data_IF_833142120442
#
_entry.id   IF_833142120442
#
_cell.length_a   1.000
_cell.length_b   1.000
_cell.length_c   1.000
_cell.angle_alpha   90.00
_cell.angle_beta   90.00
_cell.angle_gamma   90.00
#
_symmetry.space_group_name_H-M   'P 1'
#
loop_
_entity.id
_entity.type
_entity.pdbx_description
1 polymer ?
#
# COMPACT_ATOMS: atom_id res chain seq x y z
N UNK A 1 11.48 18.70 48.85
CA UNK A 1 12.59 19.53 47.79
C UNK A 1 12.79 18.09 46.38
N UNK A 2 11.76 17.12 46.32
CA UNK A 2 12.02 15.82 45.18
C UNK A 2 11.65 15.60 44.33
N UNK A 3 11.11 17.22 43.26
CA UNK A 3 11.09 17.34 42.11
C UNK A 3 11.98 17.54 41.05
N UNK A 4 12.86 18.18 41.53
CA UNK A 4 14.14 19.16 40.89
C UNK A 4 15.27 17.93 40.24
N UNK A 5 15.42 16.84 40.88
CA UNK A 5 16.62 15.68 40.11
C UNK A 5 15.49 15.08 39.53
N UNK A 6 14.34 14.55 39.43
CA UNK A 6 13.64 14.20 38.69
C UNK A 6 13.59 14.81 37.28
N UNK A 7 13.61 16.16 37.39
CA UNK A 7 13.49 16.62 35.96
C UNK A 7 15.04 16.68 35.39
N UNK A 8 15.93 16.89 35.90
CA UNK A 8 17.67 16.38 35.47
C UNK A 8 17.77 15.29 34.77
N UNK A 9 17.25 14.30 35.22
CA UNK A 9 17.39 12.90 35.16
C UNK A 9 16.56 12.51 33.70
N UNK A 10 15.38 13.16 33.41
CA UNK A 10 14.48 13.24 32.36
C UNK A 10 15.09 13.55 31.32
N UNK A 11 16.21 15.13 31.47
CA UNK A 11 16.45 15.59 30.40
C UNK A 11 17.92 15.08 30.07
N UNK A 12 18.65 14.29 30.83
CA UNK A 12 19.81 13.59 30.73
C UNK A 12 19.56 12.35 30.72
N UNK A 13 18.47 11.53 30.02
CA UNK A 13 18.11 10.71 29.45
C UNK A 13 18.55 9.36 30.03
N UNK A 14 18.42 9.65 31.98
CA UNK A 14 18.65 8.71 32.41
C UNK A 14 17.21 7.63 32.78
N UNK A 15 16.33 8.44 32.57
CA UNK A 15 14.83 7.98 32.77
C UNK A 15 13.69 8.27 31.88
N UNK A 16 13.68 7.04 31.07
CA UNK A 16 12.62 6.70 30.33
C UNK A 16 11.50 7.17 31.38
N UNK A 17 10.73 8.70 30.21
CA UNK A 17 9.44 8.69 30.46
C UNK A 17 8.21 7.96 29.42
N UNK A 18 7.61 7.05 30.12
CA UNK A 18 6.29 5.97 28.90
C UNK A 18 5.59 6.85 28.33
N UNK A 19 5.55 7.96 28.26
CA UNK A 19 5.23 9.70 27.41
C UNK A 19 5.57 9.54 25.89
N UNK A 20 6.83 8.77 25.57
CA UNK A 20 7.30 9.03 24.00
C UNK A 20 7.21 7.96 23.81
N UNK A 21 6.95 7.06 23.91
CA UNK A 21 6.53 5.40 23.18
C UNK A 21 5.07 5.66 22.34
N UNK A 22 3.96 6.41 23.26
CA UNK A 22 2.55 6.31 22.84
C UNK A 22 2.50 6.99 21.42
N UNK A 23 3.65 7.98 21.19
CA UNK A 23 3.13 8.92 20.02
C UNK A 23 3.69 8.06 18.66
N UNK A 24 4.56 7.04 18.77
CA UNK A 24 4.76 6.20 17.91
C UNK A 24 4.29 4.85 17.25
N UNK A 25 3.32 4.89 18.36
CA UNK A 25 2.63 3.40 17.67
C UNK A 25 1.00 4.30 17.60
N UNK A 26 0.83 5.04 17.73
CA UNK A 26 -0.55 5.54 16.79
C UNK A 26 -0.42 6.33 15.14
N UNK A 27 0.88 7.02 14.84
CA UNK A 27 1.37 6.49 13.39
C UNK A 27 0.71 5.58 12.50
N UNK A 28 1.03 4.46 13.14
CA UNK A 28 1.25 3.24 12.27
C UNK A 28 -0.31 2.42 12.00
N UNK A 29 -1.02 2.98 13.34
CA UNK A 29 -2.91 2.73 13.37
C UNK A 29 -3.77 2.96 12.31
N UNK A 30 -3.30 4.58 11.95
CA UNK A 30 -3.83 5.30 10.92
C UNK A 30 -4.05 4.82 9.66
N UNK A 31 -3.33 3.23 9.46
CA UNK A 31 -3.43 2.83 7.58
C UNK A 31 -4.21 1.16 8.18
N UNK A 32 -5.27 1.31 9.37
CA UNK A 32 -6.04 0.19 9.12
C UNK A 32 -7.49 0.53 8.70
N UNK A 33 -7.74 2.21 8.29
CA UNK A 33 -9.68 2.24 8.37
C UNK A 33 -9.81 2.67 6.66
N UNK A 34 -8.59 1.95 5.65
CA UNK A 34 -9.43 1.78 4.29
C UNK A 34 -10.39 0.72 3.67
N UNK A 35 -10.93 0.12 4.84
CA UNK A 35 -11.19 -0.76 4.13
C UNK A 35 -12.90 -1.04 4.46
N UNK A 36 -13.64 0.19 5.28
CA UNK A 36 -14.87 -0.12 5.78
C UNK A 36 -15.35 1.57 5.27
N UNK A 37 -15.77 1.42 3.73
CA UNK A 37 -16.55 2.73 3.17
C UNK A 37 -17.39 2.79 2.38
N UNK A 38 -17.96 1.69 1.53
CA UNK A 38 -18.35 0.97 0.27
C UNK A 38 -19.62 0.43 0.56
N UNK A 39 -20.67 1.12 1.45
CA UNK A 39 -22.02 0.82 1.45
C UNK A 39 -22.90 2.35 2.10
N UNK A 40 -23.79 2.18 0.91
CA UNK A 40 -25.07 2.92 1.56
C UNK A 40 -25.12 4.66 0.97
N UNK A 41 -25.41 5.23 -0.22
CA UNK A 41 -26.17 6.15 -0.25
C UNK A 41 -26.79 6.52 -1.69
N UNK A 42 -28.11 5.41 -1.34
CA UNK A 42 -28.98 5.63 -2.25
C UNK A 42 -30.36 7.01 -2.14
N UNK A 43 -30.83 7.29 -2.74
CA UNK A 43 -31.66 8.15 -2.86
C UNK A 43 -31.30 9.86 -2.20
N UNK A 44 -31.28 10.55 -3.16
CA UNK A 44 -31.56 12.28 -2.44
C UNK A 44 -32.34 12.33 -3.84
N UNK A 45 -33.34 12.97 -3.83
CA UNK A 45 -34.65 13.54 -4.82
C UNK A 45 -34.09 14.32 -5.79
N UNK A 46 -34.32 14.30 -6.65
CA UNK A 46 -33.95 15.55 -8.14
C UNK A 46 -35.25 16.27 -8.33
N UNK A 47 -35.47 17.43 -8.00
CA UNK A 47 -36.91 18.20 -8.19
C UNK A 47 -36.71 19.06 -9.68
N UNK A 48 -37.43 18.85 -10.32
CA UNK A 48 -37.65 19.55 -12.07
C UNK A 48 -37.74 20.95 -11.47
N UNK A 49 -36.95 22.03 -11.60
CA UNK A 49 -36.73 23.55 -12.06
C UNK A 49 -37.00 23.98 -13.60
N UNK A 50 -38.17 24.19 -13.94
CA UNK A 50 -38.87 24.65 -15.55
C UNK A 50 -38.21 25.97 -16.27
N UNK A 51 -38.12 26.25 -17.31
CA UNK A 51 -38.63 27.07 -18.09
C UNK A 51 -37.39 28.79 -18.25
N UNK A 52 -36.75 29.11 -18.98
CA UNK A 52 -37.07 30.11 -20.36
C UNK A 52 -36.16 30.14 -21.53
N UNK A 53 -36.18 30.27 -22.28
CA UNK A 53 -35.59 30.12 -23.53
C UNK A 53 -35.02 30.98 -24.46
N UNK A 54 -34.11 31.48 -24.93
CA UNK A 54 -34.08 32.15 -26.12
C UNK A 54 -32.74 31.63 -26.97
N UNK A 55 -32.99 30.83 -28.32
CA UNK A 55 -32.67 31.41 -29.72
C UNK A 55 -30.91 31.55 -29.58
N UNK A 56 -30.16 30.79 -29.69
CA UNK A 56 -29.31 31.31 -31.64
C UNK A 56 -28.84 29.83 -32.21
N UNK A 57 -29.16 29.51 -33.36
CA UNK A 57 -28.65 28.72 -34.40
C UNK A 57 -27.64 29.57 -34.75
N UNK A 58 -26.50 28.42 -35.30
CA UNK A 58 -25.74 28.31 -37.08
C UNK A 58 -24.83 27.08 -36.41
N UNK A 59 -25.07 26.40 -37.49
CA UNK A 59 -24.39 25.74 -38.89
C UNK A 59 -23.18 24.87 -37.69
N UNK A 60 -22.77 23.97 -38.47
CA UNK A 60 -22.48 22.80 -39.42
C UNK A 60 -21.20 22.28 -39.26
N UNK A 61 -21.06 20.60 -39.12
CA UNK A 61 -20.40 20.14 -40.20
C UNK A 61 -19.36 19.72 -39.76
N UNK A 62 -18.57 19.13 -38.84
CA UNK A 62 -16.83 17.98 -39.66
C UNK A 62 -16.80 16.78 -39.44
N UNK A 63 -16.81 16.15 -40.55
CA UNK A 63 -16.72 14.78 -40.49
C UNK A 63 -15.16 14.23 -39.95
N UNK A 64 -15.13 13.99 -38.72
CA UNK A 64 -14.21 13.08 -38.59
C UNK A 64 -14.03 11.57 -37.95
N UNK A 65 -14.66 10.71 -38.93
CA UNK A 65 -14.71 8.61 -38.64
C UNK A 65 -13.31 8.92 -37.75
N UNK A 66 -13.54 8.23 -36.16
CA UNK A 66 -12.50 7.61 -35.73
C UNK A 66 -13.03 6.35 -35.72
N UNK A 67 -12.05 5.11 -36.27
CA UNK A 67 -11.84 4.17 -36.30
C UNK A 67 -12.53 3.35 -35.21
N UNK A 68 -12.73 2.51 -34.85
CA UNK A 68 -13.59 1.33 -34.17
C UNK A 68 -12.11 1.05 -33.38
N UNK A 69 -11.54 1.36 -32.36
CA UNK A 69 -10.01 0.49 -31.94
C UNK A 69 -11.03 -0.53 -31.59
N UNK A 70 -10.84 -2.03 -31.84
CA UNK A 70 -10.66 -3.30 -31.46
C UNK A 70 -10.68 -3.20 -29.48
N UNK A 71 -11.94 -2.84 -28.87
CA UNK A 71 -11.53 -3.53 -27.34
C UNK A 71 -10.70 -5.03 -27.19
N UNK A 72 -9.89 -4.63 -26.70
CA UNK A 72 -9.22 -6.13 -26.49
C UNK A 72 -9.44 -6.57 -24.87
N UNK A 73 -10.00 -7.43 -25.32
CA UNK A 73 -10.39 -8.20 -24.35
C UNK A 73 -9.66 -8.04 -23.63
N UNK A 74 -9.46 -8.04 -22.36
CA UNK A 74 -8.47 -7.70 -21.54
C UNK A 74 -8.90 -9.22 -20.30
N UNK A 75 -8.64 -10.81 -21.14
CA UNK A 75 -9.13 -11.77 -20.58
C UNK A 75 -8.27 -11.68 -18.81
N UNK A 76 -9.69 -11.51 -17.81
CA UNK A 76 -8.93 -11.38 -16.72
C UNK A 76 -8.33 -12.82 -16.41
N UNK A 77 -7.30 -13.09 -16.26
CA UNK A 77 -7.14 -14.62 -15.54
C UNK A 77 -7.47 -14.43 -14.23
N UNK A 78 -7.97 -16.12 -14.02
CA UNK A 78 -8.17 -15.90 -12.62
C UNK A 78 -7.35 -15.84 -11.66
N UNK A 79 -7.49 -15.37 -10.67
CA UNK A 79 -6.06 -15.29 -9.65
C UNK A 79 -5.94 -16.48 -9.06
N UNK A 80 -4.49 -16.82 -9.55
CA UNK A 80 -3.71 -18.22 -8.92
C UNK A 80 -2.99 -18.15 -7.98
N UNK A 81 -3.04 -19.26 -7.35
CA UNK A 81 -2.41 -19.21 -5.82
C UNK A 81 -0.98 -19.38 -6.07
N UNK A 82 -0.42 -18.48 -5.00
CA UNK A 82 1.31 -18.87 -5.02
C UNK A 82 1.81 -20.11 -4.34
N UNK A 83 2.44 -20.43 -4.87
CA UNK A 83 3.65 -21.85 -4.28
C UNK A 83 4.58 -20.85 -3.44
N UNK A 84 5.08 -21.16 -2.43
CA UNK A 84 5.41 -20.51 -1.25
C UNK A 84 7.12 -20.70 -2.31
N UNK A 85 7.23 -21.46 -2.98
CA UNK A 85 8.66 -21.69 -3.61
C UNK A 85 8.61 -20.57 -4.74
N UNK A 86 7.85 -19.43 -4.95
CA UNK A 86 7.94 -18.98 -6.20
C UNK A 86 7.73 -17.29 -5.56
N UNK A 87 7.92 -17.43 -4.64
CA UNK A 87 8.21 -16.04 -3.80
C UNK A 87 9.66 -15.25 -3.31
N UNK A 88 9.59 -14.07 -3.64
CA UNK A 88 10.63 -13.66 -3.87
C UNK A 88 11.12 -12.71 -2.65
N UNK A 89 12.64 -13.36 -1.83
CA UNK A 89 12.35 -12.20 -0.47
C UNK A 89 13.75 -11.50 -0.59
N UNK A 90 13.71 -10.39 -0.66
CA UNK A 90 14.82 -9.14 -0.79
C UNK A 90 14.99 -8.63 0.59
N UNK A 91 16.58 -8.36 0.58
CA UNK A 91 16.85 -7.55 1.96
C UNK A 91 17.14 -5.94 2.02
N UNK A 92 16.34 -5.44 1.64
CA UNK A 92 17.21 -4.20 1.26
C UNK A 92 17.98 -3.52 2.69
N UNK A 93 19.00 -2.64 1.73
CA UNK A 93 20.37 -1.96 2.63
C UNK A 93 19.64 -0.33 2.45
N UNK A 94 19.55 0.06 0.82
CA UNK A 94 19.16 1.13 0.52
C UNK A 94 17.82 1.31 -0.18
N UNK A 95 17.61 3.01 -0.71
CA UNK A 95 16.18 2.96 -1.14
C UNK A 95 16.62 2.77 -2.67
N UNK A 96 17.77 2.60 -3.39
CA UNK A 96 17.66 1.95 -4.78
C UNK A 96 17.65 0.77 -5.29
N UNK A 97 17.19 0.14 -3.95
CA UNK A 97 16.80 -1.35 -4.31
C UNK A 97 15.20 -1.53 -4.61
N UNK A 98 14.43 -0.04 -4.49
CA UNK A 98 13.08 0.11 -4.51
C UNK A 98 13.17 -0.33 -6.23
N UNK A 99 14.50 0.03 -6.58
CA UNK A 99 13.96 -0.72 -8.36
C UNK A 99 13.64 -2.10 -8.80
N UNK A 100 14.51 -3.02 -8.05
CA UNK A 100 14.47 -4.34 -8.23
C UNK A 100 13.01 -4.97 -7.69
N UNK A 101 12.70 -4.25 -6.09
CA UNK A 101 11.48 -4.82 -5.98
C UNK A 101 10.51 -4.25 -7.23
N UNK A 102 10.09 -3.19 -7.72
CA UNK A 102 9.16 -3.36 -8.31
C UNK A 102 9.59 -3.73 -9.98
N UNK A 103 10.47 -4.20 -10.42
CA UNK A 103 10.89 -4.91 -11.69
C UNK A 103 10.20 -6.27 -11.13
N UNK A 104 10.69 -6.92 -9.80
CA UNK A 104 10.30 -8.28 -9.77
C UNK A 104 8.24 -8.04 -9.29
N UNK A 105 8.06 -7.17 -8.56
CA UNK A 105 6.70 -7.16 -8.54
C UNK A 105 5.53 -7.13 -9.96
N UNK A 106 6.49 -6.34 -10.92
CA UNK A 106 5.30 -6.13 -12.50
C UNK A 106 5.66 -7.36 -13.24
N UNK A 107 6.85 -8.66 -12.53
CA UNK A 107 6.79 -9.46 -13.30
C UNK A 107 5.67 -11.05 -12.83
N UNK A 108 4.86 -10.07 -12.31
CA UNK A 108 3.64 -10.98 -11.26
C UNK A 108 4.46 -11.97 -10.18
N UNK A 109 5.34 -11.69 -9.30
CA UNK A 109 6.48 -12.48 -8.30
C UNK A 109 6.33 -11.72 -6.96
N UNK A 110 5.17 -12.45 -6.10
CA UNK A 110 5.49 -12.09 -4.62
C UNK A 110 6.48 -11.53 -4.38
N UNK A 111 6.84 -10.28 -3.50
CA UNK A 111 8.23 -10.35 -2.98
C UNK A 111 7.75 -9.99 -1.63
N UNK A 112 8.58 -10.36 -0.80
CA UNK A 112 9.08 -10.55 0.89
C UNK A 112 9.91 -9.54 0.60
N UNK A 113 9.96 -8.15 1.73
CA UNK A 113 10.49 -7.11 1.58
C UNK A 113 10.66 -6.92 3.30
N UNK A 114 12.49 -7.26 3.33
CA UNK A 114 12.79 -7.01 4.84
C UNK A 114 13.74 -5.88 5.15
N UNK A 115 13.37 -4.96 5.64
CA UNK A 115 13.47 -3.40 5.90
C UNK A 115 14.51 -3.53 7.46
N UNK A 116 14.31 -4.59 7.98
CA UNK A 116 15.17 -4.61 9.53
C UNK A 116 16.51 -4.03 9.49
N UNK A 117 17.46 -3.72 8.09
CA UNK A 117 18.70 -3.88 8.54
C UNK A 117 18.92 -2.36 7.32
N UNK A 118 17.47 -1.33 7.10
CA UNK A 118 17.51 0.44 7.20
C UNK A 118 16.96 0.36 8.32
N UNK A 119 17.74 2.26 7.70
CA UNK A 119 17.35 3.21 8.85
C UNK A 119 15.97 3.40 8.26
N UNK A 120 15.34 4.19 9.62
CA UNK A 120 13.65 4.06 9.36
C UNK A 120 12.81 4.98 8.66
N UNK A 121 13.99 6.42 7.97
CA UNK A 121 13.67 7.15 6.96
C UNK A 121 13.96 6.27 5.91
N UNK A 122 14.55 5.73 5.22
CA UNK A 122 14.37 5.17 4.01
C UNK A 122 13.27 3.80 3.81
N UNK A 123 13.57 3.28 5.37
CA UNK A 123 12.35 1.97 5.31
C UNK A 123 10.93 3.03 5.03
N UNK A 124 10.87 3.98 5.01
CA UNK A 124 9.23 4.74 5.19
C UNK A 124 9.43 5.10 3.92
N UNK A 125 10.75 5.45 3.46
CA UNK A 125 9.83 5.50 2.05
C UNK A 125 10.52 4.93 1.03
N UNK A 126 10.24 3.26 1.34
CA UNK A 126 10.65 2.36 0.53
C UNK A 126 8.99 1.37 -0.16
N UNK A 127 8.40 2.13 1.57
CA UNK A 127 6.97 1.51 1.96
C UNK A 127 5.97 2.38 1.40
N UNK A 128 6.58 3.94 0.89
CA UNK A 128 5.54 4.38 0.21
C UNK A 128 5.85 4.14 -1.47
N UNK A 129 6.73 3.72 -1.88
CA UNK A 129 7.26 3.17 -3.21
C UNK A 129 6.61 1.97 -3.33
N UNK A 130 6.30 1.21 -2.67
CA UNK A 130 5.38 0.31 -2.97
C UNK A 130 3.84 0.31 -2.97
N UNK A 131 3.45 0.90 -2.40
CA UNK A 131 2.55 1.74 -2.11
C UNK A 131 1.49 1.81 -3.30
N UNK A 132 2.56 2.87 -4.19
CA UNK A 132 2.32 3.46 -5.27
C UNK A 132 2.53 2.50 -6.47
N UNK A 133 3.05 1.34 -6.42
CA UNK A 133 3.08 0.26 -6.72
C UNK A 133 1.82 -0.77 -6.52
N UNK A 134 1.45 -0.85 -5.36
CA UNK A 134 0.55 -1.77 -5.19
C UNK A 134 -0.72 -0.95 -6.06
N UNK A 135 -1.21 0.65 -5.53
CA UNK A 135 -2.06 1.00 -6.07
C UNK A 135 -2.09 1.16 -7.59
N UNK A 136 -1.31 1.67 -8.31
CA UNK A 136 -0.86 1.12 -9.60
C UNK A 136 -1.37 0.59 -10.57
N UNK A 137 -0.96 -0.66 -9.88
CA UNK A 137 -1.16 -2.31 -10.50
C UNK A 137 -1.90 -3.18 -9.73
N UNK A 138 -3.02 -2.81 -8.82
CA UNK A 138 -4.08 -3.90 -8.40
C UNK A 138 -3.67 -4.52 -7.52
N UNK A 139 -2.55 -4.25 -6.20
CA UNK A 139 -1.68 -5.38 -5.87
C UNK A 139 -2.27 -5.38 -4.72
N UNK A 140 -1.82 -6.20 -3.52
CA UNK A 140 -1.77 -5.88 -1.85
C UNK A 140 -0.36 -5.66 -1.60
N UNK A 141 -0.69 -4.94 -0.02
CA UNK A 141 0.78 -5.56 0.65
C UNK A 141 0.22 -5.92 1.97
N UNK A 142 1.17 -6.10 2.42
CA UNK A 142 0.86 -7.41 3.92
C UNK A 142 2.21 -6.77 5.05
N UNK A 143 1.68 -6.41 6.23
CA UNK A 143 2.70 -6.25 7.01
C UNK A 143 3.01 -8.11 7.56
N UNK A 144 3.97 -8.48 7.62
CA UNK A 144 4.25 -9.92 7.91
C UNK A 144 4.57 -9.75 9.28
N UNK A 145 5.64 -9.05 9.64
CA UNK A 145 6.05 -8.82 11.13
C UNK A 145 6.82 -7.13 11.28
N UNK A 146 7.33 -6.92 11.95
CA UNK A 146 8.06 -5.90 12.63
C UNK A 146 9.32 -5.44 11.66
N UNK A 147 9.04 -4.16 10.18
CA UNK A 147 9.53 -3.70 9.01
C UNK A 147 9.82 -4.61 8.27
N UNK A 148 8.84 -5.71 8.12
CA UNK A 148 8.59 -7.17 6.78
C UNK A 148 7.27 -6.75 6.24
N UNK A 149 7.40 -6.82 4.75
CA UNK A 149 6.53 -6.74 4.35
C UNK A 149 6.08 -7.53 3.26
N UNK A 150 4.92 -8.40 3.04
CA UNK A 150 4.51 -8.71 1.74
C UNK A 150 4.00 -8.21 0.91
N UNK A 151 4.66 -8.28 -0.70
CA UNK A 151 3.84 -7.73 -2.00
C UNK A 151 3.17 -8.87 -2.63
N UNK A 152 1.91 -8.89 -3.04
CA UNK A 152 1.58 -9.28 -3.74
C UNK A 152 0.53 -8.97 -4.87
N UNK A 153 1.04 -9.46 -6.45
CA UNK A 153 0.74 -8.51 -7.82
C UNK A 153 -0.97 -9.15 -7.67
N UNK A 154 -1.54 -8.03 -8.68
CA UNK A 154 -2.90 -8.42 -8.56
C UNK A 154 -4.08 -9.81 -8.69
N UNK A 155 -2.84 -10.64 -9.62
CA UNK A 155 -3.38 -12.22 -10.10
C UNK A 155 -2.78 -13.16 -9.08
N UNK A 156 -2.24 -12.67 -8.12
CA UNK A 156 -1.43 -13.70 -7.18
C UNK A 156 -2.62 -13.66 -5.55
N UNK A 157 -3.09 -14.55 -5.10
CA UNK A 157 -3.75 -14.44 -3.75
C UNK A 157 -2.11 -15.62 -2.84
N UNK A 158 -1.81 -15.21 -1.63
CA UNK A 158 -1.08 -15.53 -0.57
C UNK A 158 -1.99 -16.38 0.24
N UNK A 159 -1.88 -17.55 0.82
CA UNK A 159 -3.30 -18.08 1.65
C UNK A 159 -2.53 -17.58 3.28
N UNK A 160 -3.42 -17.60 4.31
CA UNK A 160 -3.45 -17.21 5.45
C UNK A 160 -2.40 -18.52 6.28
N UNK A 161 -2.19 -19.52 5.99
CA UNK A 161 -1.12 -20.81 6.27
C UNK A 161 -0.20 -19.95 5.29
N UNK A 162 0.01 -19.90 4.36
CA UNK A 162 1.12 -19.27 3.50
C UNK A 162 2.28 -18.06 4.50
N UNK A 163 1.25 -17.07 4.65
CA UNK A 163 1.63 -15.73 5.38
C UNK A 163 2.15 -16.26 6.81
N UNK A 164 1.45 -17.32 7.10
CA UNK A 164 2.10 -17.68 8.88
C UNK A 164 3.21 -18.11 9.00
N UNK A 165 3.78 -19.26 7.35
CA UNK A 165 4.66 -19.59 7.20
C UNK A 165 5.97 -19.02 6.94
N UNK A 166 5.60 -17.76 6.32
CA UNK A 166 6.43 -16.40 5.98
C UNK A 166 7.08 -15.76 6.99
N UNK A 167 6.10 -15.31 7.60
CA UNK A 167 6.37 -14.87 9.62
C UNK A 167 7.60 -15.84 10.32
N UNK A 168 7.76 -17.25 9.88
CA UNK A 168 8.24 -17.35 10.58
C UNK A 168 9.80 -18.10 9.71
N UNK A 169 9.34 -18.19 8.75
CA UNK A 169 10.63 -18.20 7.94
C UNK A 169 11.47 -17.04 8.10
N UNK A 170 10.95 -16.15 7.95
CA UNK A 170 11.71 -14.50 8.16
C UNK A 170 12.90 -14.14 9.57
N UNK A 171 12.51 -15.62 10.26
CA UNK A 171 13.18 -15.44 11.55
C UNK A 171 13.65 -16.69 11.70
N UNK A 172 14.17 -17.98 10.53
CA UNK A 172 15.16 -18.97 11.36
C UNK A 172 16.36 -18.56 9.52
N UNK A 173 16.41 -17.55 8.77
CA UNK A 173 17.26 -17.80 8.15
C UNK A 173 18.25 -17.14 8.56
N UNK A 174 18.26 -16.19 9.29
CA UNK A 174 19.79 -15.57 10.36
C UNK A 174 20.38 -15.86 11.01
N UNK A 175 20.55 -17.62 11.29
CA UNK A 175 21.46 -17.82 12.19
C UNK A 175 23.08 -18.60 12.00
#
# INVERSE_FOLDING_TARGET
MAGAMRKMAVYLGLVEDDRYDHRYADEYDDFEDFDEGVEDRRDRDLEPRGGDPRTRAVTEADDYAVSHGERRNVTHAAPATADLARITTLHPRTYNEARTIGEHFREGIPVIMNLTEMVDSDAKRLVDFAAGLIFGLHGSIERVTNKVFLLSPANVEVTAEDKARIAERGFFNQS
#
